data_IF_142052547796
#
_entry.id   IF_142052547796
#
_cell.length_a   1.000
_cell.length_b   1.000
_cell.length_c   1.000
_cell.angle_alpha   90.00
_cell.angle_beta   90.00
_cell.angle_gamma   90.00
#
_symmetry.space_group_name_H-M   'P 1'
#
loop_
_entity.id
_entity.type
_entity.pdbx_description
1 polymer ?
#
# COMPACT_ATOMS: atom_id res chain seq x y z
N UNK A 1 -6.67 -1.57 4.49
CA UNK A 1 -7.24 -0.05 3.53
C UNK A 1 -7.91 -0.48 2.47
N UNK A 2 -9.17 -0.44 2.33
CA UNK A 2 -10.17 -0.34 1.46
C UNK A 2 -9.36 0.36 0.25
N UNK A 3 -9.45 -0.06 -0.71
CA UNK A 3 -8.75 0.81 -2.16
C UNK A 3 -9.84 1.60 -2.43
N UNK A 4 -10.00 2.88 -2.62
CA UNK A 4 -11.04 3.38 -2.72
C UNK A 4 -11.17 3.23 -4.59
N UNK A 5 -11.99 3.17 -5.13
CA UNK A 5 -12.19 2.44 -6.69
C UNK A 5 -12.51 3.55 -7.16
N UNK A 6 -11.87 4.57 -7.80
CA UNK A 6 -12.25 5.73 -9.06
C UNK A 6 -12.95 5.72 -10.02
N UNK A 7 -13.26 4.32 -10.29
CA UNK A 7 -14.42 4.18 -11.69
C UNK A 7 -15.80 4.94 -11.34
N UNK A 8 -16.01 4.98 -9.71
CA UNK A 8 -17.36 5.53 -9.50
C UNK A 8 -17.70 7.22 -9.52
N UNK A 9 -16.62 7.57 -10.13
CA UNK A 9 -16.11 9.15 -10.72
C UNK A 9 -16.53 8.92 -11.80
N UNK A 10 -16.96 8.28 -13.10
CA UNK A 10 -17.27 7.73 -14.27
C UNK A 10 -18.56 7.17 -14.37
N UNK A 11 -19.12 6.65 -13.17
CA UNK A 11 -20.59 5.92 -13.03
C UNK A 11 -21.04 6.10 -11.55
N UNK A 12 -22.54 6.12 -12.08
CA UNK A 12 -23.64 6.46 -10.26
C UNK A 12 -24.11 5.37 -10.24
N UNK A 13 -23.90 4.90 -9.14
CA UNK A 13 -24.86 3.66 -8.79
C UNK A 13 -26.45 4.04 -8.61
N UNK A 14 -27.01 3.06 -9.17
CA UNK A 14 -28.99 3.21 -9.23
C UNK A 14 -29.14 3.20 -7.73
N UNK A 15 -30.07 4.21 -7.72
CA UNK A 15 -31.11 4.21 -6.14
C UNK A 15 -31.91 3.35 -5.86
N UNK A 16 -32.72 3.02 -7.45
CA UNK A 16 -33.96 2.02 -7.51
C UNK A 16 -33.12 0.28 -7.87
N UNK A 17 -32.14 0.11 -7.86
CA UNK A 17 -31.23 -1.39 -8.33
C UNK A 17 -30.28 -0.75 -8.39
N UNK A 18 -29.57 -1.31 -6.98
CA UNK A 18 -28.43 -1.55 -6.28
C UNK A 18 -27.40 -2.09 -6.94
N UNK A 19 -27.99 -3.09 -8.00
CA UNK A 19 -27.14 -4.03 -9.00
C UNK A 19 -26.73 -3.56 -9.98
N UNK A 20 -27.40 -2.33 -10.13
CA UNK A 20 -27.08 -1.94 -11.54
C UNK A 20 -26.23 -0.22 -11.21
N UNK A 21 -25.33 0.10 -12.82
CA UNK A 21 -24.76 1.32 -12.35
C UNK A 21 -24.98 2.24 -13.67
N UNK A 22 -25.20 3.43 -13.77
CA UNK A 22 -25.31 3.87 -14.70
C UNK A 22 -24.11 4.56 -15.13
N UNK A 23 -23.79 4.77 -16.36
CA UNK A 23 -22.72 5.68 -16.82
C UNK A 23 -22.65 7.27 -16.92
N UNK A 24 -21.99 8.15 -16.77
CA UNK A 24 -22.76 9.32 -16.70
C UNK A 24 -21.84 10.08 -17.82
N UNK A 25 -21.69 9.37 -18.77
CA UNK A 25 -21.63 9.67 -19.81
C UNK A 25 -22.24 9.66 -21.07
N UNK A 26 -22.71 8.45 -21.26
CA UNK A 26 -23.85 7.29 -22.28
C UNK A 26 -25.04 7.22 -21.54
N UNK A 27 -24.65 7.53 -20.00
CA UNK A 27 -26.14 7.11 -20.02
C UNK A 27 -27.26 5.39 -19.63
N UNK A 28 -25.69 4.78 -20.05
CA UNK A 28 -26.40 3.32 -20.30
C UNK A 28 -26.27 2.84 -18.84
N UNK A 29 -27.45 1.68 -18.66
CA UNK A 29 -27.06 0.89 -17.43
C UNK A 29 -26.52 -0.39 -17.37
N UNK A 30 -25.63 -0.57 -16.33
CA UNK A 30 -24.76 -1.72 -16.91
C UNK A 30 -25.40 -2.40 -15.18
N UNK A 31 -25.49 -3.77 -15.35
CA UNK A 31 -24.99 -4.72 -14.11
C UNK A 31 -23.95 -5.04 -13.63
N UNK A 32 -23.94 -4.87 -12.34
CA UNK A 32 -22.99 -5.04 -11.19
C UNK A 32 -22.80 -6.87 -10.92
N UNK A 33 -23.75 -7.72 -11.12
CA UNK A 33 -23.55 -9.19 -11.00
C UNK A 33 -24.31 -9.26 -9.74
N UNK A 34 -24.69 -8.46 -8.53
CA UNK A 34 -24.86 -8.77 -7.58
C UNK A 34 -25.69 -7.40 -6.88
N UNK A 35 -26.64 -7.18 -5.81
CA UNK A 35 -27.19 -6.20 -5.61
C UNK A 35 -26.13 -5.88 -3.87
N UNK A 36 -25.37 -7.38 -3.73
CA UNK A 36 -24.50 -6.87 -2.39
C UNK A 36 -23.28 -6.35 -2.61
N UNK A 37 -23.00 -4.97 -1.75
CA UNK A 37 -21.86 -4.38 -2.35
C UNK A 37 -20.38 -5.01 -2.16
N UNK A 38 -20.24 -6.31 -1.58
CA UNK A 38 -18.81 -7.04 -1.68
C UNK A 38 -19.16 -7.66 -2.25
N UNK A 39 -19.96 -8.30 -3.20
CA UNK A 39 -19.91 -9.17 -4.45
C UNK A 39 -20.05 -8.36 -5.84
N UNK A 40 -20.00 -7.24 -5.79
CA UNK A 40 -20.56 -6.82 -6.91
C UNK A 40 -18.81 -6.75 -8.09
N UNK A 41 -19.00 -6.75 -9.27
CA UNK A 41 -18.00 -6.65 -10.45
C UNK A 41 -17.81 -5.81 -11.11
N UNK A 42 -16.97 -4.87 -11.17
CA UNK A 42 -16.17 -3.69 -11.72
C UNK A 42 -16.20 -3.78 -13.58
N UNK A 43 -15.90 -4.90 -13.58
CA UNK A 43 -15.34 -5.58 -15.13
C UNK A 43 -16.11 -4.98 -15.91
N UNK A 44 -17.38 -4.93 -15.93
CA UNK A 44 -18.25 -4.35 -16.85
C UNK A 44 -17.85 -3.10 -17.38
N UNK A 45 -18.09 -2.22 -16.33
CA UNK A 45 -17.96 -0.71 -16.45
C UNK A 45 -16.20 -0.56 -16.68
N UNK A 46 -15.53 -0.97 -16.01
CA UNK A 46 -14.01 -0.80 -17.03
C UNK A 46 -13.66 -1.06 -18.91
N UNK A 47 -14.50 -1.93 -19.31
CA UNK A 47 -14.42 -2.31 -20.10
C UNK A 47 -14.94 -1.57 -21.21
N UNK A 48 -16.54 -0.85 -20.40
CA UNK A 48 -17.12 0.12 -20.85
C UNK A 48 -16.19 1.72 -21.24
N UNK A 49 -15.77 1.61 -20.11
CA UNK A 49 -15.24 3.00 -20.23
C UNK A 49 -13.69 2.65 -21.29
N UNK A 50 -13.08 1.78 -20.86
CA UNK A 50 -11.77 1.33 -22.48
C UNK A 50 -12.38 1.23 -23.58
N UNK A 51 -13.41 0.85 -24.14
CA UNK A 51 -13.92 0.60 -25.06
C UNK A 51 -14.88 2.05 -25.77
N UNK A 52 -15.71 2.18 -25.40
CA UNK A 52 -16.78 3.76 -25.15
C UNK A 52 -15.88 5.22 -25.21
N UNK A 53 -15.29 5.13 -24.06
CA UNK A 53 -14.83 6.66 -23.41
C UNK A 53 -13.29 6.47 -23.06
N UNK A 54 -12.55 6.89 -23.97
CA UNK A 54 -11.05 6.67 -24.51
C UNK A 54 -10.72 7.44 -23.19
N UNK A 55 -10.88 8.93 -23.22
CA UNK A 55 -10.50 9.81 -22.32
C UNK A 55 -10.74 9.81 -21.31
N UNK A 56 -11.88 9.05 -20.44
CA UNK A 56 -11.77 8.90 -19.07
C UNK A 56 -11.23 7.74 -18.52
N UNK A 57 -11.29 6.76 -19.56
CA UNK A 57 -10.17 5.75 -19.64
C UNK A 57 -8.51 6.34 -18.87
N UNK A 58 -8.44 6.93 -19.90
CA UNK A 58 -7.13 7.80 -19.46
C UNK A 58 -6.95 8.22 -18.08
N UNK A 59 -7.81 8.71 -17.85
CA UNK A 59 -7.70 9.87 -16.62
C UNK A 59 -7.79 8.46 -15.62
N UNK A 60 -8.74 7.50 -15.41
CA UNK A 60 -9.10 6.74 -14.69
C UNK A 60 -7.20 5.74 -14.42
N UNK A 61 -7.02 5.22 -15.99
CA UNK A 61 -5.64 4.61 -15.62
C UNK A 61 -4.52 5.88 -14.50
N UNK A 62 -4.53 6.64 -15.15
CA UNK A 62 -3.60 7.95 -14.36
C UNK A 62 -4.01 8.13 -12.92
N UNK A 63 -4.98 8.07 -12.44
CA UNK A 63 -5.54 7.45 -11.12
C UNK A 63 -4.58 6.66 -10.26
N UNK A 64 -5.15 5.39 -11.44
CA UNK A 64 -4.68 4.11 -10.41
C UNK A 64 -3.47 3.82 -10.13
N UNK A 65 -2.42 4.47 -11.19
CA UNK A 65 -1.16 4.67 -11.19
C UNK A 65 -0.52 5.37 -10.41
N UNK A 66 -1.53 6.36 -10.48
CA UNK A 66 -0.30 7.82 -8.67
C UNK A 66 -0.81 7.07 -7.52
N UNK A 67 -1.60 6.62 -7.31
CA UNK A 67 -2.33 5.63 -6.32
C UNK A 67 -1.00 4.55 -6.11
N UNK A 68 -0.69 3.70 -7.03
CA UNK A 68 0.36 2.54 -7.01
C UNK A 68 1.44 2.95 -6.60
N UNK A 69 1.91 4.06 -6.93
CA UNK A 69 3.21 4.85 -6.79
C UNK A 69 3.13 5.26 -5.91
N UNK A 70 1.88 5.61 -4.69
CA UNK A 70 1.49 6.43 -3.47
C UNK A 70 2.31 4.95 -2.13
N UNK A 71 1.44 4.03 -3.15
CA UNK A 71 1.14 2.87 -2.16
C UNK A 71 2.92 2.09 -2.30
N UNK A 72 3.64 2.04 -3.49
CA UNK A 72 4.67 1.77 -3.44
C UNK A 72 6.30 2.52 -2.97
N UNK A 73 5.43 3.88 -3.16
CA UNK A 73 6.54 4.95 -2.00
C UNK A 73 6.55 4.54 -0.35
N UNK A 74 5.28 4.20 0.04
CA UNK A 74 5.00 3.72 1.50
C UNK A 74 5.39 2.42 1.70
N UNK A 75 5.16 1.85 1.12
CA UNK A 75 5.79 -0.06 1.34
C UNK A 75 7.77 0.22 1.68
N UNK A 76 8.27 0.89 0.32
CA UNK A 76 9.55 1.81 0.63
C UNK A 76 10.33 2.19 1.33
N UNK A 77 9.33 3.35 2.14
CA UNK A 77 9.61 3.81 3.44
C UNK A 77 9.23 3.45 4.66
N UNK A 78 8.39 2.39 4.88
CA UNK A 78 8.39 1.03 5.45
C UNK A 78 9.28 -0.06 5.72
N UNK A 79 9.77 0.01 4.31
CA UNK A 79 11.03 -1.22 4.33
C UNK A 79 12.47 -1.05 4.69
N UNK A 80 12.27 0.51 4.64
CA UNK A 80 13.47 1.36 4.50
C UNK A 80 14.01 1.39 6.36
N UNK A 81 12.59 1.94 7.01
CA UNK A 81 12.41 1.69 8.29
C UNK A 81 12.99 0.97 9.19
N UNK A 82 12.34 -0.41 8.47
CA UNK A 82 12.86 -2.03 8.99
C UNK A 82 14.31 -2.03 8.93
N UNK A 83 14.61 -1.82 7.74
CA UNK A 83 16.13 -2.39 7.78
C UNK A 83 17.46 -1.24 8.78
N UNK A 84 16.69 0.15 8.94
CA UNK A 84 17.75 1.13 9.64
C UNK A 84 17.65 -0.02 11.14
N UNK A 85 16.52 -0.44 11.44
CA UNK A 85 16.10 -0.45 12.77
C UNK A 85 16.55 -1.84 13.22
N UNK A 86 16.82 -2.57 12.12
CA UNK A 86 17.39 -3.83 12.30
C UNK A 86 19.27 -3.76 12.33
N UNK A 87 19.54 -2.80 11.08
CA UNK A 87 21.02 -2.75 11.32
C UNK A 87 21.55 -1.94 12.46
N UNK A 88 20.31 -0.96 13.26
CA UNK A 88 20.42 -0.57 14.89
C UNK A 88 21.17 -1.59 15.83
N UNK A 89 20.07 -2.72 15.66
CA UNK A 89 20.21 -3.97 16.47
C UNK A 89 21.16 -5.09 16.19
N UNK A 90 21.53 -5.04 15.03
CA UNK A 90 23.37 -5.73 14.85
C UNK A 90 24.11 -5.09 15.29
N UNK A 91 24.25 -3.68 15.16
CA UNK A 91 25.29 -2.53 15.34
C UNK A 91 25.47 -2.57 16.86
N UNK A 92 24.45 -3.01 17.95
CA UNK A 92 24.23 -2.88 19.47
C UNK A 92 24.84 -4.30 19.36
N UNK A 93 24.37 -5.57 19.06
CA UNK A 93 25.16 -6.57 19.34
C UNK A 93 26.43 -6.79 19.05
N UNK A 94 26.89 -6.29 18.14
CA UNK A 94 27.96 -6.40 17.74
C UNK A 94 29.47 -6.12 18.57
N UNK A 95 28.88 -4.71 18.91
CA UNK A 95 29.71 -4.11 20.20
C UNK A 95 29.60 -4.85 21.19
N UNK A 96 28.68 -5.45 21.59
CA UNK A 96 28.51 -6.31 22.88
C UNK A 96 29.45 -7.43 22.70
N UNK A 97 29.31 -8.07 21.70
CA UNK A 97 30.36 -9.31 21.40
C UNK A 97 31.74 -8.77 21.17
N UNK A 98 32.08 -7.50 21.04
CA UNK A 98 33.47 -7.03 21.06
C UNK A 98 34.18 -6.30 22.06
N UNK A 99 33.35 -5.98 22.70
CA UNK A 99 33.43 -5.42 24.34
C UNK A 99 33.44 -6.48 25.53
N UNK A 100 33.13 -7.86 24.91
CA UNK A 100 33.10 -8.82 25.63
C UNK A 100 34.39 -9.94 25.41
N UNK A 101 35.36 -9.59 23.86
CA UNK A 101 36.13 -9.89 23.37
C UNK A 101 37.48 -9.10 24.16
N UNK A 102 37.29 -7.94 24.06
CA UNK A 102 38.24 -7.18 24.32
C UNK A 102 37.91 -6.56 25.96
N UNK A 103 36.99 -6.87 26.73
CA UNK A 103 37.33 -7.14 28.57
C UNK A 103 38.67 -7.23 28.85
N UNK A 104 39.44 -5.87 29.16
CA UNK A 104 41.03 -6.21 29.96
C UNK A 104 40.69 -7.09 30.87
N UNK A 105 41.34 -7.96 31.16
CA UNK A 105 41.78 -9.14 32.06
C UNK A 105 42.65 -7.34 33.36
N UNK A 106 42.12 -6.60 33.63
CA UNK A 106 42.10 -5.54 35.09
C UNK A 106 41.97 -6.79 36.41
N UNK A 107 42.91 -7.26 36.90
CA UNK A 107 42.30 -8.65 37.92
C UNK A 107 43.48 -8.51 38.53
N UNK A 108 44.55 -7.67 39.03
CA UNK A 108 45.66 -7.84 39.51
C UNK A 108 46.99 -7.04 40.14
N UNK A 109 46.17 -5.88 40.06
CA UNK A 109 47.23 -4.67 40.74
C UNK A 109 46.12 -3.56 42.11
N UNK A 110 46.29 -4.95 42.86
CA UNK A 110 45.73 -3.79 44.28
C UNK A 110 45.96 -4.03 45.78
N UNK A 111 46.99 -4.67 46.03
CA UNK A 111 47.37 -5.35 47.60
C UNK A 111 48.39 -5.14 47.56
N UNK A 112 49.15 -4.44 47.79
CA UNK A 112 50.62 -4.20 48.61
C UNK A 112 50.95 -3.06 48.70
N UNK A 113 50.95 -2.03 50.02
CA UNK A 113 51.39 -1.43 49.89
C UNK A 113 50.89 -0.78 51.75
N UNK A 114 52.04 0.12 52.21
CA UNK A 114 53.80 0.17 51.82
C UNK A 114 54.06 -0.17 53.01
#
# INVERSE_FOLDING_TARGET
MSQKNYIWDFFEKSTSDLSKAKCNKCHKLYSLGSSEPKRQTIHGLKLHLSKFHGEENRQYLKRQEKDAEKEEQKLEAKLKRRNQKFQSQQAVLIAAVVANLYKPQFSKWNKQGP
#
